data_IF_266976849763
#
_entry.id   IF_266976849763
#
_cell.length_a   1.000
_cell.length_b   1.000
_cell.length_c   1.000
_cell.angle_alpha   90.00
_cell.angle_beta   90.00
_cell.angle_gamma   90.00
#
_symmetry.space_group_name_H-M   'P 1'
#
loop_
_entity.id
_entity.type
_entity.pdbx_description
1 polymer ?
#
# COMPACT_ATOMS: atom_id res chain seq x y z
N UNK A 1 -12.07 -0.94 13.66
CA UNK A 1 -11.02 -0.68 13.06
C UNK A 1 -11.93 -0.72 11.40
N UNK A 2 -11.75 0.61 10.67
CA UNK A 2 -12.83 0.49 9.77
C UNK A 2 -11.41 0.17 8.35
N UNK A 3 -10.33 0.41 8.04
CA UNK A 3 -9.85 -0.18 7.44
C UNK A 3 -9.64 -1.91 6.60
N UNK A 4 -9.41 -2.20 7.55
CA UNK A 4 -9.25 -3.75 7.27
C UNK A 4 -10.37 -4.40 6.68
N UNK A 5 -11.40 -4.00 7.27
CA UNK A 5 -12.77 -4.74 6.41
C UNK A 5 -12.83 -4.22 4.75
N UNK A 6 -11.86 -3.68 4.66
CA UNK A 6 -11.98 -2.73 2.98
C UNK A 6 -10.65 -3.42 2.80
N UNK A 7 -9.64 -3.92 2.87
CA UNK A 7 -8.84 -4.66 2.36
C UNK A 7 -9.09 -6.11 2.39
N UNK A 8 -9.81 -6.30 3.15
CA UNK A 8 -10.33 -8.01 3.49
C UNK A 8 -11.71 -7.97 1.86
N UNK A 9 -11.91 -7.28 1.70
CA UNK A 9 -13.23 -6.65 0.54
C UNK A 9 -12.37 -6.83 -0.67
N UNK A 10 -10.72 -6.14 -0.24
CA UNK A 10 -10.45 -6.07 -2.04
C UNK A 10 -9.70 -7.49 -2.21
N UNK A 11 -9.21 -8.26 -0.84
CA UNK A 11 -8.85 -9.80 -0.72
C UNK A 11 -10.07 -10.45 -1.75
N UNK A 12 -10.77 -10.31 -1.35
CA UNK A 12 -12.30 -11.01 -1.97
C UNK A 12 -12.54 -11.00 -3.31
N UNK A 13 -12.48 -9.67 -3.74
CA UNK A 13 -12.96 -9.37 -5.40
C UNK A 13 -11.49 -10.12 -6.09
N UNK A 14 -10.30 -10.30 -5.51
CA UNK A 14 -8.72 -11.04 -5.67
C UNK A 14 -9.27 -12.30 -5.97
N UNK A 15 -10.41 -12.71 -5.49
CA UNK A 15 -10.42 -14.39 -5.63
C UNK A 15 -9.14 -15.26 -4.51
N UNK A 16 -8.70 -13.95 -3.22
CA UNK A 16 -7.82 -14.32 -1.83
C UNK A 16 -6.33 -15.04 -2.89
N UNK A 17 -6.24 -14.55 -4.41
CA UNK A 17 -4.84 -14.43 -4.51
C UNK A 17 -3.83 -13.43 -4.24
N UNK A 18 -4.65 -12.79 -3.23
CA UNK A 18 -3.39 -11.62 -2.31
C UNK A 18 -3.24 -11.71 -1.11
N UNK A 19 -2.49 -11.51 -0.40
CA UNK A 19 -2.31 -11.25 1.32
C UNK A 19 -2.35 -9.89 1.63
N UNK A 20 -2.71 -10.14 2.75
CA UNK A 20 -2.93 -8.45 3.72
C UNK A 20 -2.12 -8.53 5.03
N UNK A 21 -0.69 -7.95 5.43
CA UNK A 21 -0.12 -7.90 6.73
C UNK A 21 -0.51 -6.34 7.21
N UNK A 22 -0.48 -6.78 8.81
CA UNK A 22 -0.68 -5.56 9.34
C UNK A 22 0.62 -5.29 10.89
N UNK A 23 0.99 -4.34 10.63
CA UNK A 23 1.50 -3.92 11.65
C UNK A 23 3.12 -4.92 11.29
N UNK A 24 3.56 -5.16 10.34
CA UNK A 24 4.29 -6.38 10.04
C UNK A 24 5.92 -5.62 9.90
N UNK A 25 6.93 -6.09 10.22
CA UNK A 25 8.63 -6.27 10.09
C UNK A 25 8.75 -5.53 8.89
N UNK A 26 8.79 -4.76 8.19
CA UNK A 26 9.62 -5.22 6.47
C UNK A 26 10.73 -4.10 6.52
N UNK A 27 11.38 -4.51 6.94
CA UNK A 27 12.93 -4.18 6.80
C UNK A 27 13.56 -4.79 5.29
N UNK A 28 13.65 -3.68 4.50
CA UNK A 28 14.25 -3.64 3.37
C UNK A 28 15.87 -3.04 3.29
N UNK A 29 15.99 -2.42 3.74
CA UNK A 29 17.38 -1.76 3.45
C UNK A 29 18.06 -0.90 4.69
N UNK A 30 18.57 -1.62 5.50
CA UNK A 30 18.52 -0.63 6.86
C UNK A 30 20.07 0.47 5.94
N UNK A 31 20.59 0.37 5.78
CA UNK A 31 21.69 1.00 5.56
C UNK A 31 21.00 2.46 4.82
N UNK A 32 20.15 2.03 3.91
CA UNK A 32 19.54 3.63 3.56
C UNK A 32 18.04 3.84 3.98
N UNK A 33 17.95 3.34 5.56
CA UNK A 33 17.01 3.74 6.65
C UNK A 33 15.38 2.98 6.43
N UNK A 34 15.51 2.19 5.17
CA UNK A 34 14.12 1.68 4.57
C UNK A 34 13.97 0.42 5.69
N UNK A 35 13.72 0.69 6.57
CA UNK A 35 13.49 -0.51 7.63
C UNK A 35 12.79 -0.02 9.01
N UNK A 36 11.53 -1.09 9.65
CA UNK A 36 10.96 -0.70 10.50
C UNK A 36 9.48 -1.08 10.22
N UNK A 37 8.31 -0.97 10.89
CA UNK A 37 6.84 -2.17 10.55
C UNK A 37 6.27 -0.95 9.70
N UNK A 38 5.71 -1.96 9.00
CA UNK A 38 4.48 -0.75 7.83
C UNK A 38 3.09 -1.36 8.65
N UNK A 39 2.49 -0.43 8.74
CA UNK A 39 0.88 -0.37 9.09
C UNK A 39 0.05 -1.63 8.32
N UNK A 40 0.47 -1.33 7.31
CA UNK A 40 -0.58 -2.41 6.22
C UNK A 40 0.21 -2.48 4.91
N UNK A 41 0.35 -3.82 4.73
CA UNK A 41 1.23 -4.25 3.28
C UNK A 41 0.24 -5.09 2.55
N UNK A 42 0.05 -4.70 1.64
CA UNK A 42 -0.50 -6.05 0.44
C UNK A 42 0.54 -6.81 -0.57
N UNK A 43 0.30 -7.72 -0.40
CA UNK A 43 1.02 -8.80 -0.98
C UNK A 43 0.34 -9.36 -2.41
N UNK A 44 0.72 -9.66 -3.42
CA UNK A 44 0.34 -9.97 -4.70
C UNK A 44 0.58 -11.20 -4.83
N UNK A 45 0.41 -12.15 -3.88
CA UNK A 45 0.54 -13.27 -3.56
C UNK A 45 -0.58 -13.81 -2.59
N UNK A 46 -0.86 -15.21 -2.65
CA UNK A 46 -1.58 -15.78 -1.81
C UNK A 46 -0.92 -16.03 -0.27
N UNK A 47 0.09 -16.20 -0.19
CA UNK A 47 0.77 -16.59 1.00
C UNK A 47 0.74 -15.78 2.16
N UNK A 48 0.33 -16.08 2.71
CA UNK A 48 -0.19 -15.75 4.40
C UNK A 48 0.35 -15.33 5.41
N UNK A 49 1.64 -16.44 5.21
CA UNK A 49 3.09 -16.41 6.48
C UNK A 49 3.90 -15.52 6.33
N UNK A 50 4.25 -15.34 4.87
CA UNK A 50 5.07 -13.94 4.73
C UNK A 50 5.12 -13.42 3.93
N UNK A 51 5.88 -11.99 3.81
CA UNK A 51 5.25 -11.18 2.51
C UNK A 51 6.69 -11.44 1.62
N UNK A 52 5.61 -10.98 0.14
CA UNK A 52 5.91 -11.81 -1.05
C UNK A 52 6.00 -10.63 -1.79
N UNK A 53 6.97 -10.73 -2.87
CA UNK A 53 6.71 -9.53 -3.84
C UNK A 53 6.19 -9.86 -5.17
N UNK A 54 5.20 -9.30 -5.75
CA UNK A 54 4.97 -7.75 -5.34
C UNK A 54 3.96 -7.53 -4.36
N UNK A 55 4.29 -5.90 -3.63
CA UNK A 55 4.08 -5.92 -2.54
C UNK A 55 3.51 -4.14 -3.09
N UNK A 56 2.19 -3.60 -2.30
CA UNK A 56 1.93 -2.12 -2.31
C UNK A 56 1.64 -1.86 -0.99
N UNK A 57 1.94 -0.40 -0.49
CA UNK A 57 1.77 -0.18 1.08
C UNK A 57 0.64 0.80 1.02
N UNK A 58 -0.04 0.60 2.68
CA UNK A 58 -0.94 1.71 3.17
C UNK A 58 -0.51 2.18 4.59
N UNK A 59 -0.79 3.61 4.71
CA UNK A 59 -0.07 3.95 6.30
C UNK A 59 -1.49 4.17 6.82
N UNK A 60 -1.69 3.96 7.92
CA UNK A 60 -2.71 4.61 8.94
C UNK A 60 -1.58 5.53 9.79
N UNK A 61 -2.41 7.12 9.43
CA UNK A 61 -2.06 8.18 9.93
C UNK A 61 -2.37 8.24 11.29
N UNK A 62 -1.78 8.47 12.33
CA UNK A 62 -2.28 8.42 13.99
C UNK A 62 -2.97 9.76 14.33
N UNK A 63 -2.33 10.83 13.53
CA UNK A 63 -2.13 11.90 14.23
C UNK A 63 -3.72 12.85 13.65
N UNK A 64 -4.94 11.84 12.97
CA UNK A 64 -5.82 12.99 12.52
C UNK A 64 -5.33 13.31 10.83
N UNK A 65 -4.20 13.60 10.40
CA UNK A 65 -3.71 14.29 9.76
C UNK A 65 -3.11 13.89 8.69
N UNK A 66 -3.35 13.53 7.46
CA UNK A 66 -3.31 12.79 6.19
C UNK A 66 -1.51 12.83 5.68
N UNK A 67 -2.05 14.61 5.62
CA UNK A 67 -0.17 15.32 5.76
C UNK A 67 1.09 14.42 6.29
N UNK A 68 0.66 14.34 7.55
CA UNK A 68 1.70 13.65 8.22
C UNK A 68 1.82 12.11 7.93
N UNK A 69 0.98 11.55 7.39
CA UNK A 69 1.54 10.27 6.64
C UNK A 69 1.79 10.27 5.38
N UNK A 70 2.17 10.95 4.54
CA UNK A 70 2.59 10.88 3.31
C UNK A 70 4.10 10.69 3.26
N UNK A 71 5.20 11.52 4.11
CA UNK A 71 6.63 11.23 3.90
C UNK A 71 6.44 9.81 4.19
N UNK A 72 6.29 9.52 5.15
CA UNK A 72 5.81 7.94 5.52
C UNK A 72 5.57 6.83 4.99
N UNK A 73 4.16 7.29 4.00
CA UNK A 73 4.18 6.34 2.96
C UNK A 73 4.93 6.64 1.16
N UNK A 74 4.93 7.55 1.57
CA UNK A 74 6.39 7.45 0.36
C UNK A 74 7.87 6.66 0.83
N UNK A 75 8.34 6.87 2.01
CA UNK A 75 8.95 5.82 2.19
C UNK A 75 9.11 3.92 2.36
N UNK A 76 7.54 4.08 2.49
CA UNK A 76 7.15 2.68 2.56
C UNK A 76 7.56 2.42 1.24
N UNK A 77 6.84 2.93 -0.29
CA UNK A 77 6.86 2.98 -1.22
C UNK A 77 7.81 2.66 -1.81
N UNK A 78 9.32 3.21 -1.35
CA UNK A 78 10.50 2.93 -1.58
C UNK A 78 11.01 1.81 -1.30
N UNK A 79 10.61 1.73 -0.30
CA UNK A 79 11.04 0.29 0.34
C UNK A 79 9.94 -0.97 -0.32
N UNK A 80 9.25 -0.91 -0.93
CA UNK A 80 8.34 -1.60 -2.16
C UNK A 80 8.92 -1.68 -3.04
N UNK A 81 9.48 -0.86 -3.72
CA UNK A 81 9.75 -0.95 -4.84
C UNK A 81 11.23 -2.22 -4.79
N UNK A 82 12.11 -1.38 -4.04
CA UNK A 82 13.39 -1.66 -3.79
C UNK A 82 12.91 -3.51 -3.58
N UNK A 83 12.01 -3.75 -2.83
CA UNK A 83 11.71 -5.26 -2.40
C UNK A 83 11.28 -6.21 -3.64
N UNK A 84 10.58 -5.24 -4.54
CA UNK A 84 9.84 -5.70 -5.90
C UNK A 84 10.88 -6.26 -6.89
N UNK A 85 11.87 -5.40 -6.71
CA UNK A 85 13.09 -5.45 -8.00
C UNK A 85 14.03 -6.33 -7.37
N UNK A 86 14.14 -6.68 -6.06
CA UNK A 86 14.64 -7.93 -5.22
C UNK A 86 14.10 -9.22 -6.10
N UNK A 87 12.77 -9.18 -5.64
CA UNK A 87 12.05 -10.46 -5.89
C UNK A 87 12.30 -10.47 -7.33
N UNK A 88 12.55 -10.15 -8.16
CA UNK A 88 12.72 -10.13 -9.88
C UNK A 88 11.23 -9.49 -10.07
N UNK A 89 10.51 -8.68 -9.57
CA UNK A 89 8.74 -8.35 -10.00
C UNK A 89 9.29 -6.72 -10.37
N UNK A 90 9.59 -6.67 -11.67
CA UNK A 90 9.67 -5.07 -11.68
C UNK A 90 8.45 -4.82 -12.47
N UNK A 91 7.83 -3.88 -11.45
CA UNK A 91 6.35 -3.70 -11.56
C UNK A 91 6.69 -1.77 -11.74
N UNK A 92 6.17 -1.49 -12.79
CA UNK A 92 6.12 0.01 -13.54
C UNK A 92 6.27 1.03 -12.24
N UNK A 93 4.73 0.63 -11.62
CA UNK A 93 4.27 2.07 -10.69
C UNK A 93 4.13 1.06 -9.14
N UNK A 94 4.45 1.47 -7.77
CA UNK A 94 3.92 1.25 -6.81
C UNK A 94 2.84 2.37 -6.63
N UNK A 95 2.00 1.75 -6.21
CA UNK A 95 0.77 2.31 -5.86
C UNK A 95 0.56 2.84 -3.85
N UNK A 96 0.64 3.64 -3.12
CA UNK A 96 0.30 3.81 -1.74
C UNK A 96 -0.94 4.83 -1.31
N UNK A 97 -1.37 4.23 -0.04
CA UNK A 97 -2.58 5.36 0.38
C UNK A 97 -2.08 5.44 1.84
N UNK A 98 -2.38 6.93 1.59
CA UNK A 98 -2.61 6.95 3.63
C UNK A 98 -4.21 7.14 3.93
N UNK A 99 -4.42 7.14 5.27
CA UNK A 99 -5.54 6.94 5.62
C UNK A 99 -5.37 7.45 7.40
N UNK A 100 -6.72 7.79 7.90
CA UNK A 100 -7.10 8.20 9.49
C UNK A 100 -7.86 7.50 9.86
N UNK A 101 -8.79 6.31 8.42
CA UNK A 101 -9.73 5.37 8.52
C UNK A 101 -10.67 5.98 7.76
N UNK A 102 -11.03 7.06 8.25
CA UNK A 102 -12.34 8.05 7.32
C UNK A 102 -11.99 8.77 6.49
N UNK A 103 -10.97 8.97 6.23
CA UNK A 103 -10.29 9.23 4.81
C UNK A 103 -8.84 8.79 4.15
N UNK A 104 -9.40 9.15 3.16
CA UNK A 104 -8.53 8.43 2.49
C UNK A 104 -7.32 9.44 1.28
N UNK A 105 -6.52 9.25 0.77
CA UNK A 105 -5.34 9.70 -0.16
C UNK A 105 -4.58 8.58 -0.86
N UNK A 106 -4.10 9.18 -1.89
CA UNK A 106 -3.40 7.79 -3.05
C UNK A 106 -2.20 8.85 -3.77
N UNK A 107 -1.24 7.84 -3.76
CA UNK A 107 0.05 7.92 -4.44
C UNK A 107 0.34 7.20 -5.06
N UNK A 108 1.25 7.63 -6.19
CA UNK A 108 1.95 6.78 -7.14
C UNK A 108 3.40 6.92 -7.09
N UNK A 109 4.32 5.99 -7.64
CA UNK A 109 5.13 6.22 -7.32
C UNK A 109 6.25 5.53 -8.58
N UNK A 110 6.94 6.23 -9.51
CA UNK A 110 7.31 5.56 -10.95
C UNK A 110 8.72 6.24 -10.96
N UNK A 111 9.09 4.72 -11.08
CA UNK A 111 11.23 5.40 -10.57
C UNK A 111 11.17 6.08 -9.57
N UNK A 112 12.01 7.29 -9.82
CA UNK A 112 11.81 8.06 -8.86
C UNK A 112 11.01 9.06 -8.43
N UNK A 113 9.53 9.57 -9.39
CA UNK A 113 8.65 10.62 -9.08
C UNK A 113 7.23 10.08 -8.58
N UNK A 114 7.04 10.68 -7.28
CA UNK A 114 6.00 10.50 -6.39
C UNK A 114 4.88 11.28 -7.41
N UNK A 115 3.82 11.26 -7.66
CA UNK A 115 2.65 11.54 -8.01
C UNK A 115 1.32 11.74 -6.51
N UNK A 116 0.87 12.56 -6.25
CA UNK A 116 -0.06 12.62 -5.36
C UNK A 116 -1.43 13.30 -5.81
N UNK A 117 -2.36 11.89 -5.64
CA UNK A 117 -3.96 12.54 -6.02
C UNK A 117 -4.28 13.61 -4.75
N UNK A 118 -4.53 14.83 -5.40
CA UNK A 118 -5.02 16.14 -4.33
C UNK A 118 -6.28 15.64 -3.30
N UNK A 119 -7.04 14.80 -4.06
CA UNK A 119 -8.42 14.58 -3.98
C UNK A 119 -8.20 14.07 -2.92
N UNK A 120 -9.42 13.89 -1.39
CA UNK A 120 -9.50 13.13 -0.38
C UNK A 120 -10.72 12.73 -0.26
N UNK A 121 -11.17 10.98 -0.40
CA UNK A 121 -11.98 10.46 -0.39
C UNK A 121 -12.70 9.90 1.20
N UNK A 122 -13.82 10.44 1.33
CA UNK A 122 -14.36 10.00 2.46
C UNK A 122 -14.90 8.39 2.28
N UNK A 123 -14.67 8.04 3.76
CA UNK A 123 -14.83 6.37 4.03
C UNK A 123 -16.48 6.34 3.10
N UNK A 124 -17.58 6.64 3.40
CA UNK A 124 -19.39 7.36 2.89
C UNK A 124 -18.95 6.71 1.07
N UNK A 125 -18.17 6.83 0.45
CA UNK A 125 -17.79 6.83 -0.69
C UNK A 125 -17.20 5.46 -0.93
N UNK A 126 -17.22 4.89 -0.14
CA UNK A 126 -16.55 2.96 -0.18
C UNK A 126 -16.14 2.68 -1.33
N UNK A 127 -17.23 3.04 -2.63
CA UNK A 127 -16.98 2.12 -3.66
C UNK A 127 -16.43 2.57 -4.61
N UNK A 128 -16.11 4.22 -4.56
CA UNK A 128 -14.61 4.86 -4.95
C UNK A 128 -13.16 4.51 -4.02
N UNK A 129 -12.93 4.43 -3.44
CA UNK A 129 -11.64 3.61 -2.16
C UNK A 129 -11.59 2.08 -2.74
N UNK A 130 -12.38 1.04 -2.99
CA UNK A 130 -12.41 -0.06 -3.49
C UNK A 130 -12.01 0.28 -5.02
N UNK A 131 -12.50 0.78 -5.74
CA UNK A 131 -12.18 0.61 -7.15
C UNK A 131 -10.53 1.69 -7.45
N UNK A 132 -10.03 2.19 -6.49
CA UNK A 132 -8.73 3.09 -7.25
C UNK A 132 -8.02 1.64 -6.74
N UNK A 133 -8.54 1.15 -5.06
CA UNK A 133 -7.57 -0.03 -4.69
C UNK A 133 -7.49 -1.00 -6.05
N UNK A 134 -8.37 -1.42 -6.14
CA UNK A 134 -8.62 -2.15 -7.13
C UNK A 134 -7.87 -2.19 -8.39
N UNK A 135 -8.13 -1.08 -9.04
CA UNK A 135 -7.03 -0.94 -10.24
C UNK A 135 -5.66 -0.56 -9.99
N UNK A 136 -5.11 0.11 -8.58
CA UNK A 136 -3.84 0.01 -8.35
C UNK A 136 -3.32 -1.04 -8.29
N UNK A 137 -4.17 -2.32 -8.00
CA UNK A 137 -3.76 -3.51 -7.67
C UNK A 137 -3.47 -4.67 -8.97
N UNK A 138 -4.59 -4.22 -9.75
CA UNK A 138 -4.84 -4.96 -11.40
C UNK A 138 -3.61 -4.73 -12.48
N UNK A 139 -3.19 -3.01 -12.32
CA UNK A 139 -1.96 -2.75 -12.82
C UNK A 139 -1.03 -3.17 -12.34
N UNK A 140 -0.94 -3.77 -11.02
CA UNK A 140 0.61 -4.26 -10.85
C UNK A 140 0.65 -5.83 -10.89
N UNK A 141 -0.61 -6.42 -11.20
CA UNK A 141 0.03 -7.84 -11.73
C UNK A 141 0.27 -7.92 -13.28
N UNK A 142 0.11 -6.93 -14.11
CA UNK A 142 0.43 -7.17 -15.30
C UNK A 142 1.37 -6.96 -15.97
#
# INVERSE_FOLDING_TARGET
MIISPILLEIRRKFNYEISFFSGVDFTVDSQRGLNGFCDFILSLSSEQLLVRSPVIVLVESKNENLRSGLAQCIAEMVAAQLFNERGRNQIKAIYGAVTIGTLWQFLKLEGNVVSIDLSEYYIKDVKKILGILYSAIAQSKS
#
